data_IF_317366804263
#
_entry.id   IF_317366804263
#
_cell.length_a   1.000
_cell.length_b   1.000
_cell.length_c   1.000
_cell.angle_alpha   90.00
_cell.angle_beta   90.00
_cell.angle_gamma   90.00
#
_symmetry.space_group_name_H-M   'P 1'
#
loop_
_entity.id
_entity.type
_entity.pdbx_description
1 polymer ?
#
# COMPACT_ATOMS: atom_id res chain seq x y z
N UNK A 1 -4.49 -34.95 -20.01
CA UNK A 1 -4.88 -34.58 -21.17
C UNK A 1 -3.53 -35.01 -21.73
N UNK A 2 -3.79 -35.54 -22.84
CA UNK A 2 -2.84 -36.53 -23.56
C UNK A 2 -1.61 -35.27 -24.45
N UNK A 3 -0.60 -35.11 -23.67
CA UNK A 3 0.41 -34.12 -24.76
C UNK A 3 0.61 -34.91 -25.78
N UNK A 4 0.29 -34.70 -27.32
CA UNK A 4 0.60 -35.29 -28.18
C UNK A 4 1.82 -34.57 -28.79
N UNK A 5 3.38 -35.56 -28.71
CA UNK A 5 4.06 -34.99 -29.25
C UNK A 5 4.32 -35.04 -30.50
N UNK A 6 3.81 -34.60 -31.81
CA UNK A 6 4.09 -34.61 -33.07
C UNK A 6 5.42 -34.32 -33.82
N UNK A 7 6.33 -35.04 -33.59
CA UNK A 7 7.26 -34.83 -34.08
C UNK A 7 7.35 -34.57 -35.42
N UNK A 8 7.66 -33.48 -36.00
CA UNK A 8 7.59 -33.35 -37.41
C UNK A 8 8.05 -33.78 -38.48
N UNK A 9 7.37 -34.15 -39.39
CA UNK A 9 8.22 -35.20 -40.74
C UNK A 9 9.17 -34.67 -41.19
N UNK A 10 10.27 -35.96 -40.73
CA UNK A 10 11.84 -35.43 -42.24
C UNK A 10 11.41 -34.82 -43.11
N UNK A 11 11.83 -33.67 -43.44
CA UNK A 11 11.49 -33.43 -45.13
C UNK A 11 12.77 -33.83 -45.70
N UNK A 12 12.17 -34.36 -46.99
CA UNK A 12 13.27 -35.08 -48.27
C UNK A 12 13.96 -33.68 -48.33
N UNK A 13 15.78 -33.78 -48.49
CA UNK A 13 16.08 -33.28 -48.58
C UNK A 13 17.19 -33.32 -50.13
N UNK A 14 16.11 -33.42 -50.83
CA UNK A 14 16.62 -33.13 -52.11
C UNK A 14 15.41 -32.39 -52.99
N UNK A 15 15.99 -32.55 -54.78
CA UNK A 15 15.03 -32.06 -56.10
C UNK A 15 14.03 -33.62 -56.23
N UNK A 16 12.61 -33.69 -55.81
CA UNK A 16 11.95 -34.79 -56.35
C UNK A 16 11.50 -34.53 -58.17
N UNK A 17 12.01 -35.27 -58.58
CA UNK A 17 11.62 -35.39 -59.44
C UNK A 17 10.45 -36.09 -60.18
N UNK A 18 9.70 -36.11 -60.92
CA UNK A 18 8.37 -37.21 -61.43
C UNK A 18 8.92 -38.36 -62.26
N UNK A 19 7.85 -39.09 -62.75
CA UNK A 19 8.43 -40.70 -63.53
C UNK A 19 9.07 -39.71 -65.46
N UNK A 20 8.82 -38.51 -65.41
CA UNK A 20 9.51 -37.60 -66.91
C UNK A 20 10.80 -36.74 -66.66
N UNK A 21 11.44 -36.76 -65.37
CA UNK A 21 12.48 -36.26 -64.73
C UNK A 21 12.03 -34.95 -64.62
N UNK A 22 10.93 -34.42 -64.58
CA UNK A 22 10.04 -33.38 -64.39
C UNK A 22 10.19 -32.98 -62.84
N UNK A 23 10.94 -31.38 -62.50
CA UNK A 23 11.05 -30.93 -61.00
C UNK A 23 9.66 -31.05 -60.45
N UNK A 24 9.39 -31.45 -59.25
CA UNK A 24 7.78 -31.19 -58.40
C UNK A 24 8.28 -29.95 -57.76
N UNK A 25 7.44 -29.07 -57.24
CA UNK A 25 7.18 -28.31 -56.47
C UNK A 25 7.61 -29.10 -55.22
N UNK A 26 8.43 -27.96 -54.51
CA UNK A 26 8.87 -28.64 -53.58
C UNK A 26 7.98 -27.22 -52.22
N UNK A 27 7.36 -28.20 -51.05
CA UNK A 27 7.10 -26.70 -50.07
C UNK A 27 8.30 -26.35 -49.47
N UNK A 28 8.19 -25.01 -48.98
CA UNK A 28 9.68 -24.35 -48.67
C UNK A 28 8.85 -24.63 -47.39
N UNK A 29 10.28 -24.83 -46.57
CA UNK A 29 10.05 -25.01 -45.18
C UNK A 29 9.75 -23.05 -44.90
N UNK A 30 9.42 -23.07 -43.29
CA UNK A 30 9.34 -22.13 -42.69
C UNK A 30 9.71 -22.18 -41.63
N UNK A 31 11.25 -21.27 -41.66
CA UNK A 31 12.37 -20.61 -40.42
C UNK A 31 11.79 -21.03 -39.46
N UNK A 32 10.71 -19.84 -39.52
CA UNK A 32 9.84 -19.60 -38.12
C UNK A 32 9.64 -21.07 -37.45
N UNK A 33 8.87 -21.80 -38.04
CA UNK A 33 8.69 -23.05 -36.97
C UNK A 33 9.61 -24.01 -36.52
N UNK A 34 10.67 -23.81 -37.50
CA UNK A 34 12.09 -24.58 -36.86
C UNK A 34 12.69 -24.29 -36.27
N UNK A 35 13.21 -23.04 -35.99
CA UNK A 35 13.65 -21.97 -34.92
C UNK A 35 12.80 -21.64 -33.39
N UNK A 36 13.10 -23.12 -32.89
CA UNK A 36 12.83 -22.94 -31.08
C UNK A 36 12.81 -22.18 -30.65
N UNK A 37 14.27 -21.36 -30.17
CA UNK A 37 13.93 -20.24 -29.73
C UNK A 37 13.32 -18.71 -30.33
N UNK A 38 13.51 -18.84 -31.66
CA UNK A 38 12.31 -17.46 -32.14
C UNK A 38 11.09 -17.68 -31.44
N UNK A 39 10.39 -19.17 -31.67
CA UNK A 39 9.22 -19.87 -31.17
C UNK A 39 9.28 -18.97 -29.40
N UNK A 40 9.69 -19.63 -28.90
CA UNK A 40 9.97 -19.50 -27.46
C UNK A 40 9.48 -17.68 -26.90
N UNK A 41 10.79 -17.22 -27.33
CA UNK A 41 10.85 -15.19 -27.50
C UNK A 41 9.44 -14.88 -27.99
N UNK A 42 9.07 -15.41 -29.08
CA UNK A 42 7.48 -14.91 -29.81
C UNK A 42 6.28 -15.03 -28.85
N UNK A 43 6.24 -16.39 -27.89
CA UNK A 43 5.49 -16.83 -26.82
C UNK A 43 5.49 -15.35 -25.75
N UNK A 44 7.09 -15.59 -25.51
CA UNK A 44 7.52 -14.44 -24.55
C UNK A 44 6.49 -12.98 -24.92
N UNK A 45 7.06 -12.44 -25.25
CA UNK A 45 6.79 -11.20 -25.86
C UNK A 45 5.35 -11.21 -25.69
N UNK A 46 4.49 -12.15 -26.51
CA UNK A 46 3.27 -11.89 -26.43
C UNK A 46 2.70 -12.08 -24.98
N UNK A 47 2.90 -13.12 -24.46
CA UNK A 47 2.79 -12.94 -22.74
C UNK A 47 3.05 -11.51 -22.31
N UNK A 48 4.27 -10.72 -22.34
CA UNK A 48 4.50 -9.53 -21.95
C UNK A 48 3.66 -8.31 -22.34
N UNK A 49 3.15 -8.45 -23.55
CA UNK A 49 2.39 -7.31 -24.28
C UNK A 49 1.06 -7.97 -23.46
N UNK A 50 0.61 -8.80 -22.75
CA UNK A 50 -0.54 -9.22 -22.57
C UNK A 50 -0.80 -8.73 -20.62
N UNK A 51 0.03 -8.93 -20.34
CA UNK A 51 0.10 -8.08 -18.78
C UNK A 51 0.72 -7.06 -18.73
N UNK A 52 0.83 -6.15 -20.05
CA UNK A 52 1.14 -4.78 -19.71
C UNK A 52 2.50 -4.54 -19.59
N UNK A 53 3.42 -5.49 -19.32
CA UNK A 53 5.04 -5.17 -19.52
C UNK A 53 5.53 -5.26 -20.59
N UNK A 54 6.20 -3.83 -21.10
CA UNK A 54 7.20 -3.12 -21.78
C UNK A 54 7.97 -3.77 -22.02
N UNK A 55 8.85 -4.53 -22.62
CA UNK A 55 10.37 -5.38 -22.66
C UNK A 55 11.33 -4.16 -23.02
N UNK A 56 10.42 -3.10 -24.06
CA UNK A 56 11.61 -2.10 -24.09
C UNK A 56 11.58 -0.83 -23.27
N UNK A 57 12.70 -0.45 -23.25
CA UNK A 57 13.33 0.57 -21.45
C UNK A 57 13.45 0.15 -20.66
N UNK A 58 13.22 -0.88 -20.19
CA UNK A 58 13.16 -1.83 -19.18
C UNK A 58 14.90 -0.66 -18.06
N UNK A 59 14.63 -0.37 -16.86
CA UNK A 59 15.52 -0.58 -15.90
C UNK A 59 15.90 -2.02 -15.86
N UNK A 60 17.39 -2.07 -15.80
CA UNK A 60 18.05 -3.64 -15.64
C UNK A 60 17.64 -3.84 -13.65
N UNK A 61 17.64 -5.31 -13.65
CA UNK A 61 16.97 -5.72 -12.95
C UNK A 61 17.47 -5.27 -11.48
N UNK A 62 19.09 -4.75 -11.77
CA UNK A 62 20.13 -4.34 -10.66
C UNK A 62 19.58 -3.07 -10.53
N UNK A 63 18.80 -2.04 -11.49
CA UNK A 63 18.93 -0.78 -11.26
C UNK A 63 17.30 -0.77 -10.12
N UNK A 64 16.61 -1.52 -10.76
CA UNK A 64 15.16 -1.64 -10.24
C UNK A 64 15.44 -2.00 -8.42
N UNK A 65 16.47 -3.63 -8.27
CA UNK A 65 16.44 -3.79 -7.03
C UNK A 65 17.41 -2.57 -6.24
N UNK A 66 18.55 -1.58 -6.94
CA UNK A 66 18.89 -0.49 -6.35
C UNK A 66 17.80 0.54 -5.79
N UNK A 67 16.63 1.07 -6.97
CA UNK A 67 15.88 1.69 -6.26
C UNK A 67 15.13 1.59 -5.38
N UNK A 68 14.55 -0.21 -5.27
CA UNK A 68 13.50 -0.25 -4.25
C UNK A 68 14.32 -0.59 -3.01
N UNK A 69 15.97 -0.64 -2.91
CA UNK A 69 16.64 -0.21 -1.58
C UNK A 69 16.76 1.16 -1.47
N UNK A 70 16.80 2.49 -2.19
CA UNK A 70 16.83 3.24 -2.07
C UNK A 70 15.46 4.00 -1.45
N UNK A 71 14.11 2.94 -2.06
CA UNK A 71 13.39 3.75 -1.50
C UNK A 71 13.02 3.36 -0.04
N UNK A 72 13.06 1.96 0.03
CA UNK A 72 13.45 1.20 1.63
C UNK A 72 13.85 2.43 2.76
N UNK A 73 15.32 2.63 1.97
CA UNK A 73 16.08 3.72 3.12
C UNK A 73 15.57 4.51 3.44
N UNK A 74 15.12 5.69 2.58
CA UNK A 74 13.82 6.65 2.39
C UNK A 74 13.02 6.64 3.41
N UNK A 75 12.18 5.56 3.01
CA UNK A 75 10.76 5.07 4.14
C UNK A 75 11.11 5.49 5.52
N UNK A 76 12.39 3.83 5.66
CA UNK A 76 12.90 4.23 7.02
C UNK A 76 13.02 5.59 8.29
N UNK A 77 13.96 6.10 6.97
CA UNK A 77 14.22 7.70 7.41
C UNK A 77 13.39 8.64 7.80
N UNK A 78 12.25 8.49 7.16
CA UNK A 78 10.87 9.13 7.00
C UNK A 78 10.26 8.97 8.49
N UNK A 79 10.36 7.64 8.15
CA UNK A 79 9.55 7.13 9.68
C UNK A 79 10.04 6.96 11.28
N UNK A 80 11.29 7.69 11.05
CA UNK A 80 12.55 7.84 12.30
C UNK A 80 12.72 9.29 11.63
N UNK A 81 12.29 10.23 11.45
CA UNK A 81 12.65 11.06 11.77
C UNK A 81 11.75 12.04 12.66
N UNK A 82 12.54 13.02 13.35
CA UNK A 82 12.52 13.58 14.32
C UNK A 82 11.04 14.36 14.54
N UNK A 83 10.52 14.64 13.03
CA UNK A 83 9.18 15.24 12.60
C UNK A 83 7.74 14.51 13.23
N UNK A 84 8.12 13.24 12.72
CA UNK A 84 6.99 11.94 12.63
C UNK A 84 7.38 11.49 14.15
N UNK A 85 7.81 11.63 14.88
CA UNK A 85 7.81 11.30 16.60
C UNK A 85 7.42 12.79 17.34
N UNK A 86 7.60 13.67 16.87
CA UNK A 86 6.85 14.90 17.33
C UNK A 86 5.71 14.97 17.02
N UNK A 87 5.05 14.33 15.81
CA UNK A 87 3.71 14.59 15.23
C UNK A 87 2.79 14.09 15.91
N UNK A 88 3.40 12.74 16.46
CA UNK A 88 3.08 11.11 16.78
C UNK A 88 2.72 11.86 18.67
N UNK A 89 3.84 12.39 19.23
CA UNK A 89 4.18 13.27 20.38
C UNK A 89 2.77 14.33 20.77
N UNK A 90 2.73 15.07 19.60
CA UNK A 90 1.76 15.97 19.85
C UNK A 90 0.20 15.64 19.56
N UNK A 91 0.10 14.41 18.71
CA UNK A 91 -1.28 13.85 18.87
C UNK A 91 -1.38 12.83 20.27
N UNK A 92 -0.37 12.53 20.86
CA UNK A 92 -1.21 12.17 22.28
C UNK A 92 -1.17 12.65 23.26
N UNK A 93 -0.31 13.94 22.87
CA UNK A 93 -0.37 15.32 24.09
C UNK A 93 -1.74 15.78 24.36
N UNK A 94 -2.06 16.33 22.92
CA UNK A 94 -3.70 16.79 22.87
C UNK A 94 -4.68 15.56 23.23
N UNK A 95 -4.14 14.40 22.72
CA UNK A 95 -5.01 13.41 23.32
C UNK A 95 -5.46 13.68 25.40
N UNK A 96 -4.41 13.20 25.85
CA UNK A 96 -4.30 13.86 27.39
C UNK A 96 -4.57 15.26 27.56
N UNK A 97 -4.32 16.21 26.82
CA UNK A 97 -5.44 17.39 27.01
C UNK A 97 -6.81 17.51 27.25
N UNK A 98 -7.09 16.25 26.09
CA UNK A 98 -8.16 16.85 25.88
C UNK A 98 -9.40 15.83 27.06
N UNK A 99 -8.53 14.57 27.34
CA UNK A 99 -9.28 13.80 28.38
C UNK A 99 -9.16 14.32 30.07
N UNK A 100 -8.16 15.19 30.89
CA UNK A 100 -7.92 15.96 31.54
C UNK A 100 -9.00 16.96 31.52
N UNK A 101 -9.24 17.95 30.21
CA UNK A 101 -10.53 18.70 30.17
C UNK A 101 -12.29 18.16 30.48
N UNK A 102 -12.20 16.94 29.66
CA UNK A 102 -13.31 16.27 30.01
C UNK A 102 -13.91 15.55 31.58
N UNK A 103 -12.68 15.42 32.33
CA UNK A 103 -12.89 15.02 33.48
C UNK A 103 -13.05 16.26 34.26
N UNK A 104 -12.20 17.34 33.97
CA UNK A 104 -12.63 18.84 34.71
C UNK A 104 -13.60 19.16 34.78
N UNK A 105 -14.04 19.01 33.30
CA UNK A 105 -15.60 19.50 33.03
C UNK A 105 -16.63 18.45 34.03
N UNK A 106 -17.43 17.24 33.56
CA UNK A 106 -17.65 16.56 34.55
C UNK A 106 -17.48 16.76 35.92
N UNK A 107 -16.49 16.88 36.29
CA UNK A 107 -16.16 17.14 38.00
C UNK A 107 -17.18 18.64 38.51
N UNK A 108 -16.90 19.67 37.22
CA UNK A 108 -17.81 20.94 37.34
C UNK A 108 -19.17 20.85 37.49
N UNK A 109 -19.86 19.86 36.58
CA UNK A 109 -21.60 19.26 36.42
C UNK A 109 -21.89 18.89 37.29
N UNK A 110 -21.13 18.25 38.90
CA UNK A 110 -21.46 17.50 39.22
C UNK A 110 -21.83 18.42 40.78
N UNK A 111 -20.65 18.95 40.86
CA UNK A 111 -20.57 19.94 42.18
C UNK A 111 -21.44 20.97 41.57
N UNK A 112 -21.53 21.95 40.34
CA UNK A 112 -23.36 22.51 40.10
C UNK A 112 -23.98 21.62 40.41
N UNK A 113 -24.41 20.26 40.35
CA UNK A 113 -25.83 19.36 40.85
C UNK A 113 -25.61 19.80 41.69
N UNK A 114 -24.80 18.77 42.43
CA UNK A 114 -24.36 18.93 44.44
C UNK A 114 -24.96 20.71 45.16
N UNK A 115 -24.39 21.64 44.53
CA UNK A 115 -24.84 23.26 45.17
C UNK A 115 -26.25 23.31 44.53
N UNK A 116 -26.54 22.99 43.27
CA UNK A 116 -27.74 23.31 43.07
C UNK A 116 -28.92 22.27 43.64
N UNK A 117 -28.83 21.02 44.71
CA UNK A 117 -29.20 20.48 45.06
C UNK A 117 -29.48 20.99 46.60
N UNK A 118 -28.13 21.64 46.95
CA UNK A 118 -28.23 21.61 48.16
C UNK A 118 -28.83 23.23 48.24
N UNK A 119 -29.01 24.32 47.58
CA UNK A 119 -29.37 25.31 47.46
C UNK A 119 -31.25 25.15 47.28
N UNK A 120 -31.60 23.92 47.08
CA UNK A 120 -33.23 23.67 47.15
C UNK A 120 -33.27 22.86 48.44
N UNK A 121 -32.93 22.77 49.42
CA UNK A 121 -32.61 22.35 50.63
C UNK A 121 -32.39 23.20 51.71
N UNK A 122 -31.48 23.85 51.40
CA UNK A 122 -30.75 24.82 52.55
C UNK A 122 -31.35 26.26 52.48
N UNK A 123 -31.80 26.86 53.84
CA UNK A 123 -32.19 28.39 53.94
C UNK A 123 -30.74 29.10 53.09
N UNK A 124 -31.95 30.30 52.18
CA UNK A 124 -30.55 31.15 51.82
C UNK A 124 -29.92 32.12 52.50
N UNK A 125 -30.06 32.15 53.64
CA UNK A 125 -29.07 32.74 54.49
C UNK A 125 -27.32 32.55 54.87
N UNK A 126 -27.97 30.96 54.94
CA UNK A 126 -26.84 30.29 55.28
C UNK A 126 -25.80 30.09 53.72
N UNK A 127 -26.48 30.09 52.73
CA UNK A 127 -25.38 29.98 51.53
C UNK A 127 -25.00 31.32 51.25
N UNK A 128 -25.29 32.57 51.46
CA UNK A 128 -24.77 33.71 51.36
C UNK A 128 -23.70 33.60 52.00
N UNK A 129 -23.82 33.50 53.87
CA UNK A 129 -22.95 33.35 54.51
C UNK A 129 -21.56 32.92 53.90
N UNK A 130 -21.95 31.42 53.54
CA UNK A 130 -20.98 30.00 53.03
C UNK A 130 -20.41 31.03 51.93
N UNK A 131 -20.66 31.22 50.58
CA UNK A 131 -20.50 31.75 49.73
C UNK A 131 -19.68 33.13 49.84
N UNK A 132 -19.66 34.13 51.01
CA UNK A 132 -18.49 35.60 51.86
C UNK A 132 -17.32 34.58 51.80
N UNK A 133 -17.62 33.62 52.54
CA UNK A 133 -16.64 32.75 53.46
C UNK A 133 -15.59 32.32 52.22
N UNK A 134 -15.91 31.56 51.10
CA UNK A 134 -15.65 31.09 50.06
C UNK A 134 -14.66 31.90 49.21
N UNK A 135 -15.41 33.03 48.97
CA UNK A 135 -14.63 33.97 48.34
C UNK A 135 -13.20 34.92 48.92
N UNK A 136 -13.66 34.86 50.96
CA UNK A 136 -12.62 35.52 51.22
C UNK A 136 -11.28 34.26 51.93
N UNK A 137 -11.19 33.11 51.52
CA UNK A 137 -10.69 32.02 52.15
C UNK A 137 -9.77 31.36 50.68
N UNK A 138 -9.89 32.00 49.14
CA UNK A 138 -9.64 32.12 48.02
C UNK A 138 -7.77 32.08 48.11
N UNK A 139 -7.33 31.22 47.70
CA UNK A 139 -5.69 31.40 47.59
C UNK A 139 -5.42 32.88 45.89
N UNK A 140 -4.71 33.58 46.39
CA UNK A 140 -4.48 34.68 45.00
C UNK A 140 -3.80 33.38 44.23
#
# INVERSE_FOLDING_TARGET
MMSMSTSPPATPTGVQTDDQGLILPKKLINPCMENTDRKELHRELKFNARIGKSVLNQKTELQRAYEKQKERHAAAIEQHSPETELAGLKGELGRVIMERAQKHGAAAQKQDAEDAEERQYVNPEYLNVRAKLRTAHAPN
#
